data_IF_268952998158
#
_entry.id   IF_268952998158
#
_cell.length_a   1.000
_cell.length_b   1.000
_cell.length_c   1.000
_cell.angle_alpha   90.00
_cell.angle_beta   90.00
_cell.angle_gamma   90.00
#
_symmetry.space_group_name_H-M   'P 1'
#
loop_
_entity.id
_entity.type
_entity.pdbx_description
1 polymer ?
#
# COMPACT_ATOMS: atom_id res chain seq x y z
N UNK A 1 46.75 35.93 -29.83
CA UNK A 1 45.00 35.24 -29.83
C UNK A 1 45.41 34.11 -29.23
N UNK A 2 45.40 33.45 -27.42
CA UNK A 2 45.55 32.74 -26.36
C UNK A 2 45.37 32.75 -25.60
N UNK A 3 43.87 33.17 -25.35
CA UNK A 3 43.07 33.15 -24.21
C UNK A 3 41.75 32.86 -24.20
N UNK A 4 41.38 32.23 -25.05
CA UNK A 4 39.71 31.65 -25.14
C UNK A 4 39.60 30.09 -25.42
N UNK A 5 40.63 29.59 -24.99
CA UNK A 5 40.25 27.86 -24.55
C UNK A 5 40.06 27.22 -23.33
N UNK A 6 40.05 28.19 -22.53
CA UNK A 6 40.12 27.24 -21.10
C UNK A 6 38.82 27.82 -20.14
N UNK A 7 37.55 28.08 -21.24
CA UNK A 7 36.45 28.53 -19.99
C UNK A 7 35.21 27.52 -20.43
N UNK A 8 35.51 26.51 -21.19
CA UNK A 8 34.20 25.09 -21.77
C UNK A 8 34.28 24.09 -20.94
N UNK A 9 35.47 24.23 -19.69
CA UNK A 9 35.53 22.52 -19.26
C UNK A 9 34.91 22.87 -17.55
N UNK A 10 34.28 23.91 -17.04
CA UNK A 10 33.90 23.70 -15.57
C UNK A 10 32.18 24.04 -15.92
N UNK A 11 31.53 23.35 -16.70
CA UNK A 11 30.13 23.04 -16.40
C UNK A 11 29.54 21.86 -16.93
N UNK A 12 30.07 20.46 -16.09
CA UNK A 12 29.55 19.26 -15.93
C UNK A 12 29.21 18.97 -14.13
N UNK A 13 29.28 19.91 -13.55
CA UNK A 13 29.57 19.81 -11.94
C UNK A 13 28.30 20.11 -11.32
N UNK A 14 27.60 20.56 -12.00
CA UNK A 14 25.85 21.16 -11.18
C UNK A 14 25.20 19.95 -10.66
N UNK A 15 25.34 19.49 -9.54
CA UNK A 15 24.39 19.28 -8.29
C UNK A 15 23.93 17.70 -9.52
N UNK A 16 24.44 16.57 -9.34
CA UNK A 16 23.51 15.42 -8.72
C UNK A 16 23.74 15.29 -7.23
N UNK A 17 23.16 16.03 -6.59
CA UNK A 17 22.36 16.08 -5.27
C UNK A 17 21.13 14.84 -5.00
N UNK A 18 22.07 13.63 -5.46
CA UNK A 18 21.39 12.78 -4.90
C UNK A 18 20.53 12.92 -3.25
N UNK A 19 19.10 13.39 -3.67
CA UNK A 19 18.71 13.62 -2.14
C UNK A 19 18.17 11.89 -2.27
N UNK A 20 19.05 11.40 -1.26
CA UNK A 20 19.24 10.13 -0.87
C UNK A 20 17.67 9.97 -0.06
N UNK A 21 16.72 9.41 -0.85
CA UNK A 21 15.25 9.45 0.06
C UNK A 21 15.94 7.94 1.17
N UNK A 22 15.30 8.96 2.67
CA UNK A 22 15.59 7.75 3.61
C UNK A 22 15.29 5.97 3.15
N UNK A 23 15.79 5.09 3.72
CA UNK A 23 15.22 3.86 3.33
C UNK A 23 14.52 3.50 4.21
N UNK A 24 13.51 2.06 3.52
CA UNK A 24 12.61 1.79 4.12
C UNK A 24 12.51 1.32 5.30
N UNK A 25 11.52 1.44 6.09
CA UNK A 25 11.51 1.00 7.60
C UNK A 25 11.78 -0.13 7.61
N UNK A 26 13.16 -1.07 8.49
CA UNK A 26 13.12 -2.36 9.11
C UNK A 26 12.09 -3.03 10.06
N UNK A 27 11.41 -4.10 9.84
CA UNK A 27 10.53 -4.87 11.07
C UNK A 27 11.63 -5.75 11.48
N UNK A 28 11.91 -5.71 12.64
CA UNK A 28 12.45 -6.46 13.71
C UNK A 28 11.53 -7.32 14.31
N UNK A 29 11.93 -8.66 14.63
CA UNK A 29 10.92 -9.46 14.91
C UNK A 29 10.20 -10.52 14.46
N UNK A 30 10.41 -10.75 13.09
CA UNK A 30 9.78 -10.75 12.11
C UNK A 30 9.74 -12.61 12.31
N UNK A 31 10.56 -12.88 12.68
CA UNK A 31 10.64 -14.74 12.80
C UNK A 31 9.79 -14.84 13.50
N UNK A 32 9.39 -14.66 15.11
CA UNK A 32 8.75 -14.78 15.70
C UNK A 32 7.25 -15.53 15.60
N UNK A 33 7.02 -14.59 14.23
CA UNK A 33 5.17 -15.69 13.42
C UNK A 33 5.80 -16.40 12.52
N UNK A 34 7.13 -17.40 12.72
CA UNK A 34 7.26 -18.30 11.57
C UNK A 34 6.73 -19.68 12.25
N UNK A 35 6.11 -19.63 13.01
CA UNK A 35 5.32 -20.42 13.62
C UNK A 35 3.64 -20.68 12.61
N UNK A 36 3.48 -19.49 12.28
CA UNK A 36 1.77 -19.29 11.95
C UNK A 36 2.00 -19.90 10.36
N UNK A 37 1.23 -20.81 10.22
CA UNK A 37 0.67 -21.52 8.84
C UNK A 37 -0.20 -20.56 8.42
N UNK A 38 0.09 -20.03 7.18
CA UNK A 38 -0.17 -18.80 6.37
C UNK A 38 -0.77 -20.01 5.13
N UNK A 39 -2.31 -19.94 5.11
CA UNK A 39 -2.83 -20.43 3.94
C UNK A 39 -3.57 -19.35 2.60
N UNK A 40 -2.46 -18.66 2.31
CA UNK A 40 -2.61 -17.94 1.03
C UNK A 40 -3.11 -18.27 -0.46
N UNK A 41 -4.76 -18.13 -0.53
CA UNK A 41 -5.51 -18.39 -0.82
C UNK A 41 -5.86 -17.58 -2.01
N UNK A 42 -5.11 -15.99 -2.49
CA UNK A 42 -5.53 -14.75 -3.09
C UNK A 42 -5.34 -15.11 -4.63
N UNK A 43 -6.21 -14.69 -5.23
CA UNK A 43 -6.43 -15.23 -7.06
C UNK A 43 -4.49 -14.85 -7.00
N UNK A 44 -4.23 -15.46 -8.50
CA UNK A 44 -2.40 -15.34 -8.46
C UNK A 44 -2.30 -14.19 -9.11
N UNK A 45 -3.21 -13.38 -9.67
CA UNK A 45 -3.42 -11.73 -10.44
C UNK A 45 -2.81 -11.38 -9.13
N UNK A 46 -3.31 -11.13 -7.93
CA UNK A 46 -3.48 -10.08 -7.41
C UNK A 46 -1.40 -10.60 -6.69
N UNK A 47 -0.46 -11.67 -6.82
CA UNK A 47 0.26 -10.84 -6.45
C UNK A 47 1.21 -10.41 -7.59
N UNK A 48 0.93 -10.02 -8.51
CA UNK A 48 1.67 -9.67 -9.80
C UNK A 48 1.57 -8.05 -9.57
N UNK A 49 2.30 -7.18 -10.27
CA UNK A 49 2.19 -5.37 -10.75
C UNK A 49 1.53 -5.46 -12.05
N UNK A 50 0.56 -4.46 -11.76
CA UNK A 50 -0.35 -4.46 -12.96
C UNK A 50 -0.37 -2.55 -13.57
N UNK A 51 0.39 -2.42 -14.68
CA UNK A 51 0.34 -0.83 -14.90
C UNK A 51 -1.74 -0.89 -15.47
N UNK A 52 -2.89 -0.21 -14.98
CA UNK A 52 -4.10 -0.38 -15.58
C UNK A 52 -4.19 0.18 -17.09
N UNK A 53 -3.61 1.34 -16.97
CA UNK A 53 -3.59 2.59 -18.36
C UNK A 53 -2.66 3.27 -17.99
N UNK A 54 -1.74 3.57 -19.47
CA UNK A 54 -0.77 4.86 -19.30
C UNK A 54 -1.59 5.68 -20.71
N UNK A 55 -2.84 5.32 -21.16
CA UNK A 55 -4.01 6.08 -21.75
C UNK A 55 -4.27 7.76 -20.90
N UNK A 56 -3.90 8.65 -21.15
CA UNK A 56 -4.73 9.81 -20.15
C UNK A 56 -6.38 10.08 -20.23
N UNK A 57 -6.71 9.48 -21.62
CA UNK A 57 -8.16 9.48 -21.75
C UNK A 57 -8.98 8.24 -21.11
N UNK A 58 -8.03 7.22 -20.88
CA UNK A 58 -9.11 5.88 -19.57
C UNK A 58 -9.30 6.52 -18.14
N UNK A 59 -10.18 5.66 -18.08
CA UNK A 59 -10.77 5.62 -16.72
C UNK A 59 -10.07 5.14 -15.74
N UNK A 60 -8.73 4.21 -16.53
CA UNK A 60 -7.59 3.57 -15.66
C UNK A 60 -6.32 3.88 -15.43
N UNK A 61 -6.10 5.48 -16.29
CA UNK A 61 -4.74 5.74 -16.64
C UNK A 61 -4.53 6.24 -15.30
N UNK A 62 -3.26 6.13 -14.80
CA UNK A 62 -2.49 6.65 -13.32
C UNK A 62 -2.80 5.37 -12.19
N UNK A 63 -3.76 4.15 -12.78
CA UNK A 63 -4.30 3.19 -11.48
C UNK A 63 -3.04 2.42 -11.94
N UNK A 64 -2.19 1.53 -10.66
CA UNK A 64 -1.49 0.97 -10.41
C UNK A 64 -1.96 -0.13 -9.29
N UNK A 65 -1.55 -1.34 -9.81
CA UNK A 65 -1.42 -2.43 -8.58
C UNK A 65 -0.47 -2.94 -8.00
N UNK A 66 0.14 -2.75 -6.88
CA UNK A 66 1.65 -3.24 -6.70
C UNK A 66 1.34 -4.54 -6.56
N UNK A 67 2.97 -5.07 -6.85
CA UNK A 67 3.28 -6.84 -6.60
C UNK A 67 3.72 -7.15 -5.38
N UNK A 68 3.44 -8.26 -4.59
CA UNK A 68 3.68 -8.84 -3.60
C UNK A 68 5.33 -8.71 -3.59
N UNK A 69 6.19 -8.67 -4.18
CA UNK A 69 7.29 -8.14 -3.75
C UNK A 69 7.92 -6.63 -3.76
N UNK A 70 6.97 -5.79 -3.81
CA UNK A 70 7.38 -4.70 -3.86
C UNK A 70 7.82 -4.00 -2.54
N UNK A 71 7.36 -4.71 -1.38
CA UNK A 71 7.79 -4.57 -0.27
C UNK A 71 8.85 -5.28 0.58
N UNK A 72 9.83 -5.23 1.42
CA UNK A 72 10.33 -6.16 2.45
C UNK A 72 10.24 -5.84 3.69
N UNK A 73 9.41 -6.37 4.45
CA UNK A 73 8.31 -7.93 3.67
C UNK A 73 7.16 -7.52 3.46
N UNK A 74 6.91 -8.90 2.79
CA UNK A 74 5.79 -8.57 2.03
C UNK A 74 4.22 -8.41 2.58
N UNK A 75 3.23 -7.98 2.48
CA UNK A 75 2.37 -7.56 3.18
C UNK A 75 1.85 -8.88 3.61
N UNK A 76 1.74 -9.77 2.86
CA UNK A 76 0.88 -11.37 3.87
C UNK A 76 1.90 -11.71 4.90
N UNK A 77 3.34 -11.30 5.04
CA UNK A 77 4.58 -11.74 5.88
C UNK A 77 4.33 -10.47 7.05
N UNK A 78 4.29 -9.77 6.98
CA UNK A 78 3.90 -8.65 7.49
C UNK A 78 2.48 -8.53 8.50
N UNK A 79 1.61 -9.49 7.75
CA UNK A 79 -0.19 -9.54 8.47
C UNK A 79 0.13 -10.66 9.77
N UNK A 80 1.43 -11.58 8.65
CA UNK A 80 1.56 -12.62 10.10
C UNK A 80 1.82 -12.38 11.38
N UNK A 81 2.64 -11.09 11.14
CA UNK A 81 3.70 -10.56 12.40
C UNK A 81 2.97 -9.83 12.96
N UNK A 82 2.29 -9.31 12.67
CA UNK A 82 1.06 -8.56 13.44
C UNK A 82 -0.03 -8.78 13.96
N UNK A 83 -0.50 -10.24 13.32
CA UNK A 83 -1.69 -10.61 13.99
C UNK A 83 -1.37 -11.47 15.00
N UNK A 84 0.23 -11.94 14.95
CA UNK A 84 1.33 -12.61 15.77
C UNK A 84 1.23 -12.06 17.73
N UNK A 85 1.55 -10.78 16.70
CA UNK A 85 1.29 -9.45 18.27
C UNK A 85 0.61 -8.97 18.62
N UNK A 86 -0.79 -9.31 17.67
CA UNK A 86 -2.39 -8.67 18.42
C UNK A 86 -2.81 -9.35 19.21
N UNK A 87 -2.63 -10.90 18.59
CA UNK A 87 -3.62 -12.42 19.41
C UNK A 87 -3.02 -13.01 19.77
N UNK A 88 -2.62 -13.01 20.95
CA UNK A 88 -2.03 -14.57 21.76
C UNK A 88 -2.79 -15.75 21.62
N UNK A 89 -3.88 -15.88 21.10
CA UNK A 89 -4.63 -17.23 20.69
C UNK A 89 -4.08 -17.21 19.78
N UNK A 90 -3.26 -16.82 18.66
CA UNK A 90 -2.65 -17.39 17.67
C UNK A 90 -1.56 -17.73 18.01
N UNK A 91 -1.35 -18.04 18.89
CA UNK A 91 -0.05 -19.23 19.45
C UNK A 91 -0.99 -21.04 19.63
N UNK A 92 -1.81 -20.74 19.74
CA UNK A 92 -2.52 -22.12 20.50
C UNK A 92 -3.05 -22.62 18.91
N UNK A 93 -3.34 -21.53 17.87
CA UNK A 93 -4.55 -21.95 16.59
C UNK A 93 -3.65 -20.83 15.90
N UNK A 94 -2.39 -21.58 15.31
CA UNK A 94 -1.60 -20.53 14.80
C UNK A 94 -1.84 -20.79 12.82
N UNK A 95 -2.88 -20.39 12.61
CA UNK A 95 -3.40 -20.43 10.82
C UNK A 95 -4.30 -19.15 11.21
N UNK A 96 -3.63 -18.64 9.76
CA UNK A 96 -4.30 -17.09 8.98
C UNK A 96 -4.91 -17.74 7.39
N UNK A 97 -5.61 -17.74 7.32
CA UNK A 97 -6.44 -18.01 5.59
C UNK A 97 -6.36 -16.49 5.08
N UNK A 98 -5.84 -16.37 3.66
CA UNK A 98 -5.68 -14.42 3.38
C UNK A 98 -6.19 -15.19 1.70
N UNK A 99 -7.67 -14.21 2.17
CA UNK A 99 -8.58 -14.86 0.59
C UNK A 99 -8.08 -13.23 -0.16
N UNK A 100 -7.98 -12.07 0.12
CA UNK A 100 -7.37 -10.77 -0.25
C UNK A 100 -6.24 -10.28 0.38
N UNK A 101 -4.98 -9.84 -0.38
CA UNK A 101 -4.23 -9.00 0.60
C UNK A 101 -3.66 -8.24 -0.89
N UNK A 102 -4.26 -6.93 -1.27
CA UNK A 102 -3.79 -6.60 -3.14
C UNK A 102 -4.46 -4.42 -2.71
N UNK A 103 -2.97 -3.80 -2.38
CA UNK A 103 -2.36 -2.89 -2.72
C UNK A 103 -2.76 -2.25 -4.32
N UNK A 104 -3.72 -0.91 -4.26
CA UNK A 104 -3.99 -0.32 -5.47
C UNK A 104 -3.33 1.07 -5.07
N UNK A 105 -2.68 1.92 -6.20
CA UNK A 105 -1.98 3.18 -6.12
C UNK A 105 -3.11 4.11 -6.95
N UNK A 106 -3.86 4.85 -6.54
CA UNK A 106 -4.26 5.90 -7.44
C UNK A 106 -3.73 7.59 -7.78
N UNK A 107 -3.56 7.84 -8.95
CA UNK A 107 -2.61 8.80 -9.36
C UNK A 107 -3.41 9.82 -9.75
N UNK A 108 -4.49 9.28 -10.47
CA UNK A 108 -5.32 9.72 -11.32
C UNK A 108 -5.31 11.65 -11.27
N UNK A 109 -5.45 12.00 -10.26
CA UNK A 109 -5.79 13.68 -9.83
C UNK A 109 -4.50 14.34 -9.59
N UNK A 110 -3.23 13.37 -9.91
CA UNK A 110 -1.71 14.24 -10.03
C UNK A 110 -1.38 14.20 -10.88
N UNK A 111 -1.51 12.94 -11.93
CA UNK A 111 -1.17 12.89 -13.16
C UNK A 111 -1.94 13.68 -14.28
N UNK A 112 -3.35 13.98 -14.19
CA UNK A 112 -4.13 14.70 -14.85
C UNK A 112 -3.62 16.04 -14.71
N UNK A 113 -3.30 16.53 -13.60
CA UNK A 113 -2.62 17.98 -13.01
C UNK A 113 -1.40 18.01 -13.74
N UNK A 114 -0.67 17.39 -13.46
CA UNK A 114 1.00 17.74 -13.96
C UNK A 114 1.65 16.25 -14.56
N UNK A 115 2.77 16.03 -15.24
CA UNK A 115 3.38 15.21 -15.68
C UNK A 115 4.46 14.45 -14.69
N UNK A 116 4.46 13.53 -13.81
CA UNK A 116 4.87 13.20 -13.22
C UNK A 116 6.07 12.61 -13.85
N UNK A 117 7.63 12.64 -13.57
CA UNK A 117 9.20 12.28 -13.85
C UNK A 117 9.04 11.36 -12.99
N UNK A 118 9.64 10.36 -13.22
CA UNK A 118 8.97 8.35 -12.89
C UNK A 118 9.24 8.38 -11.53
N UNK A 119 8.77 7.42 -10.77
CA UNK A 119 9.65 6.80 -9.66
C UNK A 119 8.23 5.73 -9.15
N UNK A 120 7.92 4.95 -9.99
CA UNK A 120 6.94 3.98 -9.66
C UNK A 120 7.20 2.78 -10.07
N UNK A 121 9.03 2.42 -10.54
CA UNK A 121 9.54 1.52 -11.33
C UNK A 121 10.50 1.04 -10.62
N UNK A 122 11.19 1.36 -9.32
CA UNK A 122 12.09 0.90 -8.17
C UNK A 122 11.97 -0.88 -7.27
N UNK A 123 12.68 -1.65 -7.45
CA UNK A 123 12.93 -2.70 -6.67
C UNK A 123 12.77 -2.56 -5.30
N UNK A 124 12.27 -3.58 -4.71
CA UNK A 124 11.33 -3.38 -3.22
C UNK A 124 12.19 -2.03 -2.63
N UNK A 125 11.05 -1.46 -2.18
CA UNK A 125 10.82 -0.28 -1.00
C UNK A 125 10.13 0.66 -2.00
N UNK A 126 9.10 0.87 -3.04
CA UNK A 126 8.36 1.59 -3.14
C UNK A 126 7.63 2.55 -2.75
N UNK A 127 8.55 4.27 -2.63
CA UNK A 127 8.40 5.58 -1.97
C UNK A 127 7.93 6.44 -3.00
N UNK A 128 7.00 6.62 -1.96
CA UNK A 128 5.61 7.19 -2.40
C UNK A 128 6.29 8.90 -2.50
N UNK A 129 7.08 9.30 -3.67
CA UNK A 129 7.81 10.84 -3.73
C UNK A 129 6.43 11.84 -3.56
N UNK A 130 5.94 11.89 -2.02
CA UNK A 130 5.63 13.64 -1.98
C UNK A 130 6.09 14.21 -2.60
N UNK A 131 6.19 15.19 -3.21
CA UNK A 131 6.28 16.30 -3.86
C UNK A 131 5.85 17.12 -2.43
N UNK A 132 6.77 18.71 -1.93
CA UNK A 132 6.59 19.08 -1.02
C UNK A 132 5.67 19.58 -0.24
N UNK A 133 4.26 19.94 -0.95
CA UNK A 133 2.78 19.92 -0.60
C UNK A 133 2.06 19.44 -1.03
N UNK A 134 2.18 17.73 -0.41
CA UNK A 134 0.40 16.93 -0.38
C UNK A 134 -0.39 17.13 0.14
N UNK A 135 -1.92 17.75 -0.28
CA UNK A 135 -2.80 17.76 1.30
C UNK A 135 -2.83 16.61 1.91
N UNK A 136 -2.84 16.45 3.26
CA UNK A 136 -2.53 15.38 3.76
C UNK A 136 -3.97 14.80 4.57
N UNK A 137 -4.25 14.00 4.56
CA UNK A 137 -6.07 12.85 5.22
C UNK A 137 -5.41 12.39 6.10
N UNK A 138 -6.64 11.67 6.57
CA UNK A 138 -6.74 10.82 7.76
C UNK A 138 -6.27 9.02 6.87
N UNK A 139 -6.36 7.89 7.71
CA UNK A 139 -6.34 6.74 6.98
C UNK A 139 -7.47 6.12 7.69
N UNK A 140 -8.30 5.93 6.53
CA UNK A 140 -9.60 5.38 6.79
C UNK A 140 -10.05 3.82 6.27
N UNK A 141 -10.24 3.02 7.14
CA UNK A 141 -10.67 1.59 7.16
C UNK A 141 -12.24 1.24 7.34
N UNK A 142 -12.54 0.54 6.29
CA UNK A 142 -13.99 0.10 6.24
C UNK A 142 -14.12 -1.03 6.24
N UNK A 143 -14.85 -1.99 7.21
CA UNK A 143 -15.23 -3.16 6.59
C UNK A 143 -15.93 -3.12 5.23
N UNK A 144 -15.87 -4.26 4.37
CA UNK A 144 -16.72 -4.60 3.29
C UNK A 144 -17.17 -5.75 3.42
N UNK A 145 -18.16 -6.43 2.25
CA UNK A 145 -18.53 -7.21 1.66
C UNK A 145 -17.41 -7.87 0.90
N UNK A 146 -16.78 -9.35 1.05
CA UNK A 146 -15.65 -9.92 0.15
C UNK A 146 -16.51 -10.15 -0.89
N UNK A 147 -17.26 -10.44 -0.95
CA UNK A 147 -17.91 -10.48 -2.40
C UNK A 147 -17.88 -9.54 -3.13
N UNK A 148 -17.69 -8.65 -2.80
CA UNK A 148 -17.71 -7.10 -3.98
C UNK A 148 -16.58 -7.05 -4.46
N UNK A 149 -15.38 -7.71 -3.91
CA UNK A 149 -14.12 -7.58 -4.27
C UNK A 149 -14.16 -8.86 -5.76
N UNK A 150 -14.69 -9.96 -5.42
CA UNK A 150 -14.69 -10.64 -6.61
C UNK A 150 -15.43 -10.47 -7.37
N UNK A 151 -16.49 -9.90 -7.67
CA UNK A 151 -17.59 -9.07 -8.47
C UNK A 151 -16.57 -7.95 -9.37
N UNK A 152 -15.36 -7.71 -9.18
CA UNK A 152 -14.81 -6.44 -9.98
C UNK A 152 -13.53 -6.92 -10.62
N UNK A 153 -13.63 -8.34 -10.78
CA UNK A 153 -12.25 -9.21 -11.02
C UNK A 153 -12.10 -8.52 -12.40
N UNK A 154 -10.94 -8.80 -13.40
CA UNK A 154 -10.66 -8.51 -14.63
C UNK A 154 -11.00 -7.48 -15.41
N UNK A 155 -11.24 -6.93 -16.48
CA UNK A 155 -11.83 -5.85 -16.78
C UNK A 155 -11.56 -4.72 -16.22
N UNK A 156 -12.36 -4.82 -15.11
CA UNK A 156 -13.42 -3.43 -14.16
C UNK A 156 -11.95 -3.41 -12.97
N UNK A 157 -11.16 -4.34 -12.53
CA UNK A 157 -10.19 -4.30 -11.36
C UNK A 157 -9.70 -3.37 -10.91
N UNK A 158 -9.93 -2.20 -12.13
CA UNK A 158 -9.08 -0.65 -11.30
C UNK A 158 -10.15 -0.03 -10.93
N UNK A 159 -11.24 -0.14 -11.17
CA UNK A 159 -12.46 0.34 -9.82
C UNK A 159 -12.49 0.24 -8.38
N UNK A 160 -11.09 -1.03 -8.17
CA UNK A 160 -11.18 -1.27 -6.55
C UNK A 160 -9.80 -0.10 -6.58
N UNK A 161 -9.65 0.99 -7.22
CA UNK A 161 -8.15 1.78 -6.64
C UNK A 161 -9.55 3.52 -6.44
N UNK A 162 -11.10 3.45 -7.10
CA UNK A 162 -12.02 4.41 -6.70
C UNK A 162 -11.89 4.98 -4.84
N UNK A 163 -12.50 5.87 -4.80
CA UNK A 163 -13.08 7.01 -3.58
C UNK A 163 -13.56 7.99 -4.15
N UNK A 164 -14.59 7.91 -3.11
CA UNK A 164 -15.69 8.97 -3.10
C UNK A 164 -14.84 10.60 -2.94
N UNK A 165 -15.36 11.45 -2.87
CA UNK A 165 -14.89 13.00 -2.72
C UNK A 165 -15.05 12.86 -0.93
N UNK A 166 -16.00 12.29 -0.04
CA UNK A 166 -16.04 12.52 1.00
C UNK A 166 -14.92 11.85 1.62
N UNK A 167 -14.60 10.67 0.99
CA UNK A 167 -13.03 9.93 1.06
C UNK A 167 -11.78 10.91 1.32
N UNK A 168 -12.00 11.36 0.36
CA UNK A 168 -10.56 12.17 -0.22
C UNK A 168 -10.75 13.54 -0.63
N UNK A 169 -11.16 14.42 0.27
CA UNK A 169 -11.47 15.70 -0.55
C UNK A 169 -10.62 16.13 -1.49
N UNK A 170 -9.53 16.02 -0.53
CA UNK A 170 -8.87 16.98 -1.43
C UNK A 170 -8.14 16.76 -2.90
N UNK A 171 -8.74 14.94 -2.94
CA UNK A 171 -8.44 13.99 -3.76
C UNK A 171 -6.67 13.85 -4.16
N UNK A 172 -6.17 14.01 -3.19
CA UNK A 172 -4.56 13.46 -2.81
C UNK A 172 -4.56 12.07 -3.72
N UNK A 173 -3.24 12.10 -4.09
CA UNK A 173 -2.84 10.60 -4.32
C UNK A 173 -3.34 9.66 -3.02
N UNK A 174 -3.79 8.04 -3.33
CA UNK A 174 -3.50 7.06 -2.58
C UNK A 174 -3.66 5.95 -2.34
N UNK A 175 -3.24 4.96 -1.63
CA UNK A 175 -3.15 3.56 -1.23
C UNK A 175 -4.66 2.95 -1.24
N UNK A 176 -5.39 2.24 -1.65
CA UNK A 176 -6.26 1.64 -1.60
C UNK A 176 -5.88 -0.09 -0.92
N UNK A 177 -5.81 -0.55 0.10
CA UNK A 177 -5.69 -1.67 0.79
C UNK A 177 -6.60 -2.90 1.10
N UNK A 178 -6.39 -3.57 0.50
CA UNK A 178 -7.66 -4.53 0.52
C UNK A 178 -7.39 -5.55 1.60
N UNK A 179 -7.62 -6.05 2.73
CA UNK A 179 -7.52 -7.30 3.34
C UNK A 179 -8.71 -8.07 3.36
N UNK A 180 -8.66 -9.50 3.26
CA UNK A 180 -9.68 -10.55 3.62
C UNK A 180 -9.06 -11.71 3.94
N UNK A 181 -9.37 -11.95 5.42
CA UNK A 181 -8.63 -12.78 6.08
C UNK A 181 -9.66 -13.59 6.96
N UNK A 182 -9.35 -15.18 7.14
CA UNK A 182 -10.08 -16.16 7.88
C UNK A 182 -9.05 -16.10 9.56
N UNK A 183 -9.13 -15.58 10.40
CA UNK A 183 -8.37 -16.10 11.33
C UNK A 183 -9.20 -15.99 13.10
N UNK A 184 -8.80 -17.42 13.77
CA UNK A 184 -9.45 -17.61 15.01
C UNK A 184 -11.24 -17.53 14.62
N UNK A 185 -11.57 -18.15 13.34
CA UNK A 185 -12.56 -18.39 13.84
C UNK A 185 -13.75 -17.62 12.80
N UNK A 186 -12.82 -16.29 12.02
CA UNK A 186 -13.60 -15.10 12.06
C UNK A 186 -12.89 -14.90 10.99
N UNK A 187 -14.04 -14.59 9.61
CA UNK A 187 -13.69 -13.87 8.07
C UNK A 187 -13.73 -12.63 8.34
N UNK A 188 -13.06 -11.60 8.02
CA UNK A 188 -12.90 -10.32 7.95
C UNK A 188 -12.66 -9.40 6.92
N UNK A 189 -13.28 -9.11 6.14
CA UNK A 189 -13.05 -7.79 5.02
C UNK A 189 -12.58 -7.02 5.14
N UNK A 190 -11.89 -5.70 4.87
CA UNK A 190 -12.01 -4.38 4.98
C UNK A 190 -10.81 -3.66 3.39
N UNK A 191 -12.04 -2.33 3.53
CA UNK A 191 -10.59 -1.88 2.13
C UNK A 191 -10.42 -0.66 3.13
N UNK A 192 -8.83 -0.02 3.09
CA UNK A 192 -8.10 0.33 3.78
C UNK A 192 -7.63 1.53 3.12
N UNK A 193 -7.88 3.13 3.08
CA UNK A 193 -8.13 4.04 2.28
C UNK A 193 -6.56 5.00 2.69
N UNK A 194 -5.35 5.00 2.19
CA UNK A 194 -4.60 5.85 2.82
C UNK A 194 -4.09 6.95 1.88
N UNK A 195 -3.99 7.96 2.33
CA UNK A 195 -3.80 9.39 1.67
C UNK A 195 -2.57 9.92 2.15
N UNK A 196 -1.54 10.83 1.82
CA UNK A 196 -0.28 11.25 2.90
C UNK A 196 -0.63 11.86 3.65
N UNK A 197 0.44 11.35 4.54
CA UNK A 197 0.33 11.67 5.96
C UNK A 197 0.48 12.81 6.20
N UNK A 198 0.47 13.76 7.18
CA UNK A 198 0.97 14.73 7.65
C UNK A 198 2.06 14.23 8.53
N UNK A 199 3.49 15.40 8.34
CA UNK A 199 4.62 14.80 8.93
C UNK A 199 5.46 13.53 8.50
N UNK A 200 4.70 12.86 7.74
CA UNK A 200 5.07 11.82 6.60
C UNK A 200 5.79 12.12 5.36
N UNK A 201 6.83 13.23 5.17
CA UNK A 201 6.56 13.60 3.48
C UNK A 201 7.13 12.36 2.54
N UNK A 202 7.62 11.25 3.24
CA UNK A 202 7.84 9.73 2.40
C UNK A 202 7.35 8.71 2.88
N UNK A 203 6.07 8.43 3.06
CA UNK A 203 5.36 7.46 3.09
C UNK A 203 5.75 6.33 2.07
N UNK A 204 6.33 4.87 2.77
CA UNK A 204 6.96 3.78 2.53
C UNK A 204 5.34 3.00 1.85
N UNK A 205 5.20 2.20 0.94
CA UNK A 205 4.18 1.31 0.73
C UNK A 205 3.96 0.49 2.27
N UNK A 206 5.03 0.16 2.19
CA UNK A 206 4.85 -1.08 3.49
C UNK A 206 4.48 0.19 5.18
N UNK A 207 4.71 1.18 5.39
CA UNK A 207 4.05 1.53 6.25
C UNK A 207 2.58 1.79 5.96
N UNK A 208 2.22 2.28 4.96
CA UNK A 208 0.41 2.29 4.48
C UNK A 208 0.32 0.82 4.53
N UNK A 209 0.76 -0.29 4.24
CA UNK A 209 0.15 -1.82 4.58
C UNK A 209 0.35 -2.07 6.61
N UNK A 210 1.18 -1.69 7.00
CA UNK A 210 1.54 -1.66 8.52
C UNK A 210 0.16 -0.92 8.89
N UNK A 211 -0.30 0.17 8.69
CA UNK A 211 -1.31 1.00 9.25
C UNK A 211 -2.56 0.33 8.84
N UNK A 212 -3.10 -0.54 7.80
CA UNK A 212 -4.19 -1.30 7.40
C UNK A 212 -3.99 -2.44 7.89
N UNK A 213 -2.86 -2.85 8.28
CA UNK A 213 -2.71 -4.25 8.75
C UNK A 213 -3.22 -4.10 10.55
N UNK A 214 -2.58 -3.11 11.08
CA UNK A 214 -3.47 -2.55 12.64
C UNK A 214 -4.73 -2.31 12.16
N UNK A 215 -5.09 -1.46 11.82
CA UNK A 215 -6.70 -0.96 11.54
C UNK A 215 -7.83 -2.27 11.14
N UNK A 216 -7.40 -3.50 10.09
CA UNK A 216 -8.02 -4.35 10.24
C UNK A 216 -7.78 -5.31 10.94
N UNK A 217 -7.00 -5.73 11.74
CA UNK A 217 -6.58 -6.61 13.14
C UNK A 217 -7.93 -5.66 14.01
N UNK A 218 -7.96 -4.46 14.30
CA UNK A 218 -9.08 -4.05 14.83
C UNK A 218 -10.46 -4.29 15.08
N UNK A 219 -10.56 -4.47 13.57
CA UNK A 219 -11.97 -5.12 13.46
C UNK A 219 -12.44 -6.58 13.94
N UNK A 220 -11.16 -7.33 13.81
CA UNK A 220 -11.91 -8.52 14.77
C UNK A 220 -12.21 -8.45 16.45
N UNK A 221 -11.76 -7.55 17.01
CA UNK A 221 -11.87 -7.05 18.98
C UNK A 221 -13.30 -6.60 18.92
N UNK A 222 -13.32 -6.21 17.83
CA UNK A 222 -14.93 -5.58 18.08
C UNK A 222 -16.35 -6.46 18.03
N UNK A 223 -16.06 -8.09 17.53
CA UNK A 223 -17.00 -8.52 17.23
C UNK A 223 -16.55 -10.01 18.60
N UNK A 224 -15.48 -9.96 19.15
CA UNK A 224 -15.22 -10.88 20.22
C UNK A 224 -15.47 -9.96 21.75
N UNK A 225 -16.08 -8.75 21.65
CA UNK A 225 -16.60 -7.90 22.74
C UNK A 225 -17.82 -7.89 23.22
N UNK A 226 -18.45 -8.10 21.89
CA UNK A 226 -19.96 -8.25 21.64
C UNK A 226 -20.30 -9.52 22.34
N UNK A 227 -19.99 -10.63 21.90
CA UNK A 227 -20.22 -12.16 22.16
C UNK A 227 -19.54 -12.03 23.97
N UNK A 228 -18.52 -11.71 24.71
CA UNK A 228 -18.44 -11.39 25.77
C UNK A 228 -19.19 -11.40 27.18
N UNK A 229 -20.54 -10.10 26.89
CA UNK A 229 -21.37 -8.78 27.38
C UNK A 229 -22.65 -9.95 27.62
N UNK A 230 -22.76 -11.59 26.78
CA UNK A 230 -24.15 -11.87 26.76
C UNK A 230 -23.78 -13.91 27.75
#
# INVERSE_FOLDING_TARGET
MRTLQTFCLMAVAVLAGCSSMPPPPEYQGLEQSDKIAIHDQRPSTEKEGKTFSLLLTSSAYGIYRAADGATKPTGVRLLAHRAYETFPELSSQPSITVEHFVTYTNLQSRLRTNALIGGLTGGIGVALMAQKEMPAGDVRTTRIDSVALDKTAGDEEYTRAFFTEQENPEKSPVNLIYIDTDMLGQRVASRCLVPPIAGKPTLFLVEAMDMCIANHLALYRSKSQETAVK
#
